data_IF_385797780029
#
_entry.id   IF_385797780029
#
_cell.length_a   1.000
_cell.length_b   1.000
_cell.length_c   1.000
_cell.angle_alpha   90.00
_cell.angle_beta   90.00
_cell.angle_gamma   90.00
#
_symmetry.space_group_name_H-M   'P 1'
#
loop_
_entity.id
_entity.type
_entity.pdbx_description
1 polymer ?
#
# COMPACT_ATOMS: atom_id res chain seq x y z
N UNK A 1 -12.76 40.57 -46.03
CA UNK A 1 -13.53 40.12 -44.60
C UNK A 1 -14.20 38.85 -45.32
N UNK A 2 -13.15 37.96 -44.48
CA UNK A 2 -13.61 36.29 -44.73
C UNK A 2 -13.96 36.37 -43.13
N UNK A 3 -15.80 35.45 -42.86
CA UNK A 3 -15.83 35.53 -42.02
C UNK A 3 -15.49 34.75 -40.75
N UNK A 4 -14.70 34.56 -40.06
CA UNK A 4 -14.52 33.30 -38.53
C UNK A 4 -15.89 32.84 -38.22
N UNK A 5 -15.60 31.83 -38.73
CA UNK A 5 -16.39 30.29 -38.44
C UNK A 5 -16.28 30.29 -36.89
N UNK A 6 -17.65 31.13 -36.45
CA UNK A 6 -17.74 30.64 -35.01
C UNK A 6 -17.54 29.13 -34.68
N UNK A 7 -16.84 28.11 -34.22
CA UNK A 7 -16.68 27.11 -33.74
C UNK A 7 -17.87 26.75 -32.91
N UNK A 8 -18.89 26.35 -33.27
CA UNK A 8 -20.15 26.01 -32.22
C UNK A 8 -19.90 25.09 -31.24
N UNK A 9 -19.68 25.78 -29.87
CA UNK A 9 -19.21 24.69 -28.97
C UNK A 9 -19.95 23.46 -28.84
N UNK A 10 -19.18 22.89 -29.97
CA UNK A 10 -19.69 21.17 -29.22
C UNK A 10 -19.81 20.59 -28.42
N UNK A 11 -21.56 20.42 -28.22
CA UNK A 11 -21.88 19.64 -26.55
C UNK A 11 -20.66 18.77 -25.86
N UNK A 12 -19.75 19.29 -25.03
CA UNK A 12 -19.09 19.24 -24.35
C UNK A 12 -19.16 17.96 -23.42
N UNK A 13 -18.96 16.60 -23.63
CA UNK A 13 -19.65 15.62 -23.05
C UNK A 13 -19.09 15.64 -21.45
N UNK A 14 -19.86 15.65 -20.51
CA UNK A 14 -19.83 15.24 -19.28
C UNK A 14 -18.11 15.13 -18.86
N UNK A 15 -18.15 14.15 -19.41
CA UNK A 15 -16.27 13.72 -18.85
C UNK A 15 -15.39 14.82 -19.43
N UNK A 16 -15.74 15.42 -20.12
CA UNK A 16 -14.25 16.36 -20.93
C UNK A 16 -14.95 17.85 -19.80
N UNK A 17 -16.23 18.12 -19.63
CA UNK A 17 -16.20 19.33 -18.72
C UNK A 17 -15.35 18.94 -17.29
N UNK A 18 -15.73 17.60 -16.60
CA UNK A 18 -15.25 17.12 -15.15
C UNK A 18 -14.23 17.18 -15.30
N UNK A 19 -13.06 16.13 -16.11
CA UNK A 19 -11.86 15.35 -15.48
C UNK A 19 -11.14 16.62 -17.32
N UNK A 20 -11.62 17.70 -17.65
CA UNK A 20 -11.07 18.45 -18.50
C UNK A 20 -9.59 17.48 -19.48
N UNK A 21 -10.24 16.77 -20.33
CA UNK A 21 -9.09 15.98 -20.70
C UNK A 21 -8.37 16.36 -22.10
N UNK A 22 -8.57 17.44 -22.48
CA UNK A 22 -8.25 18.37 -23.35
C UNK A 22 -7.14 19.20 -23.05
N UNK A 23 -7.81 19.88 -21.61
CA UNK A 23 -5.82 20.31 -21.09
C UNK A 23 -5.37 19.44 -20.31
N UNK A 24 -5.83 18.08 -19.92
CA UNK A 24 -4.42 17.11 -19.39
C UNK A 24 -4.27 16.12 -20.81
N UNK A 25 -4.24 16.78 -22.21
CA UNK A 25 -3.79 16.38 -23.35
C UNK A 25 -3.83 14.93 -23.67
N UNK A 26 -4.98 14.19 -23.03
CA UNK A 26 -5.46 12.82 -23.12
C UNK A 26 -6.74 12.70 -23.54
N UNK A 27 -7.30 11.32 -23.61
CA UNK A 27 -8.56 10.33 -24.35
C UNK A 27 -8.40 9.73 -23.13
N UNK A 28 -10.43 8.71 -23.53
CA UNK A 28 -10.77 8.04 -22.49
C UNK A 28 -10.39 6.63 -22.97
N UNK A 29 -9.83 6.75 -23.79
CA UNK A 29 -8.91 5.35 -24.11
C UNK A 29 -8.01 5.56 -23.65
N UNK A 30 -6.60 6.22 -23.40
CA UNK A 30 -5.58 6.38 -23.02
C UNK A 30 -6.03 6.12 -21.60
N UNK A 31 -6.78 6.85 -20.94
CA UNK A 31 -7.51 7.25 -19.17
C UNK A 31 -7.51 5.68 -18.57
N UNK A 32 -8.64 4.94 -19.80
CA UNK A 32 -8.85 3.61 -19.21
C UNK A 32 -7.75 2.56 -19.58
N UNK A 33 -7.25 2.66 -20.32
CA UNK A 33 -5.54 2.13 -20.44
C UNK A 33 -5.02 2.14 -19.13
N UNK A 34 -4.53 3.27 -19.05
CA UNK A 34 -3.84 4.11 -17.78
C UNK A 34 -4.03 3.37 -16.47
N UNK A 35 -5.88 3.26 -16.30
CA UNK A 35 -6.37 2.81 -15.31
C UNK A 35 -5.87 1.43 -15.04
N UNK A 36 -6.51 0.27 -15.92
CA UNK A 36 -6.10 -0.89 -16.03
C UNK A 36 -4.58 -0.88 -15.20
N UNK A 37 -3.64 -0.52 -16.39
CA UNK A 37 -2.11 -0.66 -16.19
C UNK A 37 -2.18 -0.25 -14.51
N UNK A 38 -2.62 0.66 -13.83
CA UNK A 38 -2.03 0.89 -12.97
C UNK A 38 -2.70 0.05 -11.68
N UNK A 39 -4.14 -0.63 -12.13
CA UNK A 39 -4.28 -1.86 -11.05
C UNK A 39 -3.96 -2.48 -11.43
N UNK A 40 -3.02 -3.45 -12.25
CA UNK A 40 -2.34 -4.44 -12.22
C UNK A 40 -0.78 -4.07 -12.02
N UNK A 41 -0.37 -2.97 -11.96
CA UNK A 41 1.17 -2.25 -11.22
C UNK A 41 0.55 -2.51 -9.27
N UNK A 42 -0.46 -2.42 -8.91
CA UNK A 42 -0.37 -2.09 -7.71
C UNK A 42 -1.54 -3.65 -7.00
N UNK A 43 -2.16 -4.91 -7.51
CA UNK A 43 -2.45 -5.56 -7.75
C UNK A 43 -1.96 -6.77 -7.12
N UNK A 44 -0.79 -6.51 -6.56
CA UNK A 44 0.32 -7.73 -5.64
C UNK A 44 0.02 -7.10 -4.00
N UNK A 45 -0.69 -5.99 -3.71
CA UNK A 45 -1.14 -5.27 -2.69
C UNK A 45 -2.29 -5.91 -2.03
N UNK A 46 -2.99 -6.64 -2.92
CA UNK A 46 -4.43 -7.72 -2.09
C UNK A 46 -3.72 -8.87 -1.69
N UNK A 47 -2.90 -9.30 -2.03
CA UNK A 47 -1.85 -10.85 -1.09
C UNK A 47 -1.10 -10.08 -0.18
N UNK A 48 -0.15 -8.79 -0.49
CA UNK A 48 0.82 -8.45 0.80
C UNK A 48 0.52 -7.89 1.71
N UNK A 49 -1.11 -7.03 1.40
CA UNK A 49 -1.34 -6.62 2.76
C UNK A 49 -1.79 -7.74 4.14
N UNK A 50 -2.67 -8.47 3.67
CA UNK A 50 -3.00 -9.67 4.61
C UNK A 50 -1.64 -10.75 4.80
N UNK A 51 -0.90 -10.37 4.00
CA UNK A 51 0.24 -11.78 4.41
C UNK A 51 0.87 -10.95 5.57
N UNK A 52 1.29 -9.67 5.52
CA UNK A 52 1.63 -8.87 6.66
C UNK A 52 1.08 -8.49 8.12
N UNK A 53 -0.39 -8.27 7.69
CA UNK A 53 -1.03 -8.14 8.48
C UNK A 53 -1.78 -9.62 9.76
N UNK A 54 -1.60 -10.68 8.71
CA UNK A 54 -1.76 -12.02 9.73
C UNK A 54 -0.43 -12.69 9.72
N UNK A 55 0.96 -12.31 9.53
CA UNK A 55 2.36 -12.70 10.01
C UNK A 55 1.86 -13.92 9.14
N UNK A 56 2.02 -13.91 7.72
CA UNK A 56 1.83 -15.26 7.04
C UNK A 56 3.28 -15.73 6.63
N UNK A 57 4.09 -16.96 7.07
CA UNK A 57 5.60 -17.19 6.72
C UNK A 57 6.44 -16.34 7.96
N UNK A 58 6.02 -16.41 8.97
CA UNK A 58 6.35 -15.75 9.96
C UNK A 58 6.56 -17.39 11.16
N UNK A 59 7.11 -18.21 11.29
CA UNK A 59 7.20 -19.69 12.02
C UNK A 59 6.43 -19.25 13.20
N UNK A 60 7.15 -18.56 14.26
CA UNK A 60 6.73 -18.04 15.24
C UNK A 60 5.52 -17.37 15.91
N UNK A 61 4.76 -16.33 14.79
CA UNK A 61 3.52 -15.50 14.83
C UNK A 61 2.15 -16.46 14.24
N UNK A 62 2.66 -16.82 12.84
CA UNK A 62 1.89 -17.79 12.23
C UNK A 62 0.39 -18.42 13.24
N UNK A 63 -0.64 -18.44 12.54
CA UNK A 63 -2.29 -19.04 13.30
C UNK A 63 -1.81 -18.78 14.60
N UNK A 64 -1.12 -17.64 15.38
CA UNK A 64 -2.00 -17.10 16.52
C UNK A 64 -2.94 -15.79 16.52
N UNK A 65 -3.57 -15.90 15.29
CA UNK A 65 -4.74 -15.04 15.53
C UNK A 65 -4.62 -13.68 15.37
N UNK A 66 -3.34 -13.06 15.56
CA UNK A 66 -2.82 -11.73 15.69
C UNK A 66 -3.42 -10.77 14.71
N UNK A 67 -4.09 -11.12 13.28
CA UNK A 67 -4.31 -10.38 12.36
C UNK A 67 -6.01 -10.56 12.15
N UNK A 68 -6.11 -9.40 11.27
CA UNK A 68 -7.93 -9.84 10.98
C UNK A 68 -8.87 -10.90 10.44
N UNK A 69 -7.59 -12.07 10.06
CA UNK A 69 -7.96 -13.07 9.12
C UNK A 69 -7.89 -12.55 7.69
N UNK A 70 -7.15 -13.56 6.79
CA UNK A 70 -6.78 -13.49 5.63
C UNK A 70 -7.71 -13.03 4.21
N UNK A 71 -8.88 -13.37 4.27
CA UNK A 71 -10.08 -13.80 3.00
C UNK A 71 -10.61 -12.22 4.07
N UNK A 72 -10.84 -11.76 4.97
CA UNK A 72 -11.26 -10.40 5.36
C UNK A 72 -10.59 -9.07 5.03
N UNK A 73 -9.01 -9.59 5.58
CA UNK A 73 -8.24 -8.40 4.57
C UNK A 73 -8.13 -8.21 3.79
N UNK A 74 -8.31 -9.32 2.82
CA UNK A 74 -7.81 -9.34 1.53
C UNK A 74 -9.59 -8.32 1.42
N UNK A 75 -10.60 -8.76 1.50
CA UNK A 75 -12.22 -7.99 0.89
C UNK A 75 -12.10 -6.59 1.02
N UNK A 76 -11.51 -6.42 2.69
CA UNK A 76 -11.86 -5.18 3.13
C UNK A 76 -10.83 -3.87 2.03
N UNK A 77 -9.36 -4.59 1.75
CA UNK A 77 -8.51 -4.12 1.08
C UNK A 77 -8.51 -3.56 -0.42
N UNK A 78 -9.19 -4.59 -0.94
CA UNK A 78 -9.85 -4.15 -2.43
C UNK A 78 -10.86 -3.57 -2.50
N UNK A 79 -12.36 -3.64 -1.60
CA UNK A 79 -13.07 -2.87 -1.34
C UNK A 79 -12.80 -1.05 -1.35
N UNK A 80 -11.75 -1.29 0.28
CA UNK A 80 -11.38 -0.01 0.15
C UNK A 80 -10.77 1.44 -0.91
N UNK A 81 -9.85 0.02 -0.98
CA UNK A 81 -8.67 0.74 -2.59
C UNK A 81 -9.62 1.27 -3.75
N UNK A 82 -10.98 0.69 -3.81
CA UNK A 82 -11.68 1.19 -5.57
C UNK A 82 -12.17 1.71 -4.71
N UNK A 83 -13.46 2.13 -3.37
CA UNK A 83 -13.93 3.47 -3.31
C UNK A 83 -12.88 4.53 -3.02
N UNK A 84 -11.81 4.77 -2.60
CA UNK A 84 -11.26 5.49 -2.37
C UNK A 84 -10.29 6.23 -3.60
N UNK A 85 -9.82 5.07 -4.72
CA UNK A 85 -9.43 5.20 -5.97
C UNK A 85 -10.69 6.03 -6.66
N UNK A 86 -11.87 6.15 -6.44
CA UNK A 86 -13.00 6.28 -7.07
C UNK A 86 -13.23 7.78 -6.37
N UNK A 87 -13.05 8.02 -5.32
CA UNK A 87 -13.18 8.96 -4.27
C UNK A 87 -11.97 10.02 -5.02
N UNK A 88 -10.65 9.89 -5.44
CA UNK A 88 -9.55 10.68 -5.59
C UNK A 88 -9.93 11.07 -6.88
N UNK A 89 -10.61 9.63 -8.07
CA UNK A 89 -11.01 10.32 -8.96
C UNK A 89 -11.92 11.76 -9.36
N UNK A 90 -13.21 11.15 -8.61
CA UNK A 90 -14.63 12.07 -8.33
C UNK A 90 -14.09 13.71 -7.85
N UNK A 91 -13.59 13.49 -6.79
CA UNK A 91 -13.41 14.60 -5.68
C UNK A 91 -12.26 15.32 -6.05
N UNK A 92 -11.05 14.90 -5.79
CA UNK A 92 -10.00 15.09 -6.02
C UNK A 92 -9.45 15.81 -7.50
N UNK A 93 -9.91 15.16 -8.35
CA UNK A 93 -9.85 15.11 -10.07
C UNK A 93 -8.95 15.09 -10.29
N UNK A 94 -7.81 13.74 -9.85
CA UNK A 94 -6.76 13.47 -10.26
C UNK A 94 -6.47 11.74 -10.13
N UNK A 95 -5.82 11.06 -10.92
CA UNK A 95 -5.29 10.02 -10.79
C UNK A 95 -4.43 9.67 -10.39
N UNK A 96 -4.54 9.52 -9.01
CA UNK A 96 -4.00 9.37 -7.56
C UNK A 96 -4.87 7.36 -7.65
N UNK A 97 -4.12 6.63 -7.67
CA UNK A 97 -4.76 5.08 -7.13
C UNK A 97 -4.19 5.02 -5.38
N UNK A 98 -5.36 4.59 -5.05
CA UNK A 98 -5.19 4.35 -3.21
C UNK A 98 -5.57 2.77 -3.07
N UNK A 99 -4.84 2.76 -2.16
CA UNK A 99 -4.45 1.37 -1.61
C UNK A 99 -3.85 1.12 -0.31
N UNK A 100 -3.67 0.14 0.74
CA UNK A 100 -3.41 0.17 1.97
C UNK A 100 -1.94 0.61 1.55
N UNK A 101 -1.18 1.10 2.77
CA UNK A 101 0.07 2.03 2.72
C UNK A 101 0.84 0.70 3.00
N UNK A 102 1.73 0.30 2.65
CA UNK A 102 2.26 -0.85 2.99
C UNK A 102 3.95 -0.59 4.44
N UNK A 103 4.02 0.62 4.25
CA UNK A 103 5.17 1.35 5.24
C UNK A 103 4.17 1.26 6.34
N UNK A 104 3.09 1.61 6.68
CA UNK A 104 2.21 1.34 8.13
C UNK A 104 1.86 -0.25 8.30
N UNK A 105 1.66 -0.20 7.46
CA UNK A 105 0.88 -1.95 7.75
C UNK A 105 1.71 -2.79 8.97
N UNK A 106 3.60 -2.50 8.26
CA UNK A 106 4.58 -2.99 9.06
C UNK A 106 4.52 -2.15 10.46
N UNK A 107 4.69 -1.03 10.72
CA UNK A 107 4.76 -0.37 11.85
C UNK A 107 3.30 -1.00 12.82
N UNK A 108 2.14 -1.26 12.00
CA UNK A 108 0.92 -1.54 12.72
C UNK A 108 0.96 -3.36 13.37
N UNK A 109 1.64 -3.57 12.44
CA UNK A 109 1.83 -5.35 12.66
C UNK A 109 3.09 -5.45 14.18
N UNK A 110 4.48 -5.21 13.77
CA UNK A 110 5.37 -5.41 14.10
C UNK A 110 5.24 -4.26 14.92
N UNK A 111 5.38 -3.01 15.48
CA UNK A 111 5.06 -2.30 16.47
C UNK A 111 4.06 -1.77 17.52
N UNK A 112 2.62 -2.29 17.20
CA UNK A 112 1.35 -1.84 17.68
C UNK A 112 1.11 -3.71 18.22
N UNK A 113 1.05 -4.05 17.19
CA UNK A 113 0.20 -5.70 17.76
C UNK A 113 1.66 -6.20 18.55
N UNK A 114 2.86 -6.71 17.94
CA UNK A 114 3.55 -7.32 18.69
C UNK A 114 4.61 -6.49 19.46
N UNK A 115 4.21 -5.46 19.78
CA UNK A 115 4.71 -4.70 20.60
C UNK A 115 5.18 -4.88 21.83
N UNK A 116 5.43 -3.55 22.48
CA UNK A 116 5.76 -4.12 24.17
C UNK A 116 5.59 -2.69 24.70
N UNK A 117 3.63 -2.43 25.39
CA UNK A 117 3.23 -3.40 25.46
C UNK A 117 2.32 -4.09 24.56
N UNK A 118 2.23 -5.13 24.33
CA UNK A 118 1.84 -5.75 22.71
C UNK A 118 0.06 -5.42 22.71
N UNK A 119 -0.49 -5.17 21.65
CA UNK A 119 -2.07 -4.43 21.07
C UNK A 119 -2.53 -5.71 20.64
N UNK A 120 -3.93 -5.86 21.09
CA UNK A 120 -4.86 -6.83 20.11
C UNK A 120 -5.01 -6.01 19.06
N UNK A 121 -5.42 -6.75 17.88
CA UNK A 121 -5.25 -6.14 16.45
C UNK A 121 -6.42 -5.03 16.16
N UNK A 122 -7.97 -5.73 16.99
CA UNK A 122 -8.65 -4.40 16.93
C UNK A 122 -8.18 -3.63 17.45
N UNK A 123 -7.78 -3.22 18.72
CA UNK A 123 -7.37 -1.77 19.51
C UNK A 123 -6.15 -1.18 18.62
N UNK A 124 -5.25 -1.58 17.98
CA UNK A 124 -4.33 -1.46 16.70
C UNK A 124 -4.96 -0.48 15.78
N UNK A 125 -5.84 -1.42 15.09
CA UNK A 125 -6.96 -0.65 14.22
C UNK A 125 -7.81 1.15 14.81
N UNK A 126 -7.56 0.28 15.87
CA UNK A 126 -8.38 1.99 16.73
C UNK A 126 -7.45 2.99 16.69
N UNK A 127 -6.18 2.61 16.60
CA UNK A 127 -5.32 3.73 16.66
C UNK A 127 -5.14 4.47 15.31
N UNK A 128 -5.37 3.43 14.50
CA UNK A 128 -5.17 4.24 13.02
C UNK A 128 -6.74 4.97 12.78
N UNK A 129 -7.96 4.32 13.43
CA UNK A 129 -9.00 5.40 12.92
C UNK A 129 -9.03 6.81 13.35
N UNK A 130 -7.91 6.79 15.05
CA UNK A 130 -8.37 8.04 15.80
C UNK A 130 -6.92 8.82 14.93
N UNK A 131 -6.23 8.35 14.32
CA UNK A 131 -5.19 8.96 14.26
C UNK A 131 -5.85 9.32 12.13
N UNK A 132 -6.73 8.83 11.41
CA UNK A 132 -7.01 9.08 10.66
C UNK A 132 -8.09 10.50 10.68
N UNK A 133 -9.02 10.41 11.90
CA UNK A 133 -9.85 11.40 12.49
C UNK A 133 -8.87 12.48 12.78
N UNK A 134 -7.37 12.92 13.87
CA UNK A 134 -6.82 14.10 13.64
C UNK A 134 -6.78 15.09 12.94
N UNK A 135 -6.01 13.69 11.75
CA UNK A 135 -5.16 14.06 10.36
C UNK A 135 -6.71 14.44 9.52
N UNK A 136 -7.72 14.11 9.59
CA UNK A 136 -8.81 14.67 8.77
C UNK A 136 -9.58 16.40 9.38
N UNK A 137 -9.14 16.21 11.02
CA UNK A 137 -9.16 17.92 11.32
C UNK A 137 -8.12 18.50 10.95
N UNK A 138 -6.72 17.97 10.69
CA UNK A 138 -5.69 18.77 10.46
C UNK A 138 -5.89 19.38 8.69
N UNK A 139 -6.65 18.57 8.09
CA UNK A 139 -6.86 18.92 6.56
C UNK A 139 -8.02 20.00 6.90
N UNK A 140 -8.72 19.91 7.44
CA UNK A 140 -9.91 20.82 7.40
C UNK A 140 -9.71 21.88 7.67
N UNK A 141 -8.54 22.41 8.96
CA UNK A 141 -8.00 23.34 9.51
C UNK A 141 -6.82 24.12 8.70
N UNK A 142 -6.78 23.57 7.58
CA UNK A 142 -5.21 23.69 6.49
C UNK A 142 -3.96 23.67 7.21
N UNK A 143 -3.80 22.96 8.48
CA UNK A 143 -2.73 22.96 9.21
C UNK A 143 -1.68 21.83 8.54
N UNK A 144 -2.32 20.48 7.73
CA UNK A 144 -1.52 19.53 7.37
C UNK A 144 -1.27 20.00 6.42
N UNK A 145 -1.87 20.94 5.43
CA UNK A 145 -0.84 21.64 4.14
C UNK A 145 0.25 22.39 4.63
N UNK A 146 0.17 23.57 5.46
CA UNK A 146 1.03 24.15 5.73
C UNK A 146 2.45 23.63 6.64
N UNK A 147 2.09 22.07 7.23
CA UNK A 147 2.98 21.55 7.48
C UNK A 147 3.69 20.86 6.20
N UNK A 148 3.23 20.59 5.36
CA UNK A 148 3.73 19.87 4.13
C UNK A 148 4.03 20.81 2.96
N UNK A 149 3.83 22.05 3.40
CA UNK A 149 4.84 23.11 2.51
C UNK A 149 5.95 23.60 3.45
N UNK A 150 6.11 23.25 4.44
CA UNK A 150 7.45 23.64 4.89
C UNK A 150 8.13 23.06 5.34
N UNK A 151 8.25 21.56 4.71
CA UNK A 151 9.26 20.48 5.07
C UNK A 151 9.50 20.83 3.38
N UNK A 152 11.26 20.71 3.48
CA UNK A 152 12.09 21.39 2.21
C UNK A 152 12.00 19.68 1.32
N UNK A 153 12.19 20.10 0.12
CA UNK A 153 12.17 18.72 -0.79
C UNK A 153 13.28 17.75 -0.78
N UNK A 154 13.91 17.80 -0.23
CA UNK A 154 15.06 17.19 0.06
C UNK A 154 14.85 15.85 1.42
N UNK A 155 14.03 16.42 2.55
CA UNK A 155 13.72 15.91 3.81
C UNK A 155 12.37 14.80 3.07
N UNK A 156 11.25 15.54 1.84
CA UNK A 156 10.45 15.13 1.47
C UNK A 156 10.95 13.45 0.95
N UNK A 157 12.32 13.98 -0.33
CA UNK A 157 12.73 12.91 -0.92
C UNK A 157 13.35 11.69 -0.37
N UNK A 158 13.61 11.81 0.71
CA UNK A 158 14.92 10.82 1.76
C UNK A 158 13.76 10.12 2.57
N UNK A 159 11.99 10.44 2.76
CA UNK A 159 12.01 9.84 3.52
C UNK A 159 10.87 8.81 2.29
N UNK A 160 10.91 9.33 1.57
CA UNK A 160 10.35 7.94 0.31
C UNK A 160 11.22 6.64 0.26
N UNK A 161 13.03 7.18 0.00
CA UNK A 161 14.15 5.99 0.31
C UNK A 161 13.96 5.19 1.84
N UNK A 162 13.62 6.30 2.75
CA UNK A 162 13.29 5.35 3.49
C UNK A 162 12.50 4.27 4.27
N UNK A 163 11.23 4.72 3.49
CA UNK A 163 9.84 3.67 3.41
C UNK A 163 10.44 2.44 2.41
N UNK A 164 10.78 3.00 1.02
CA UNK A 164 11.57 1.60 0.56
C UNK A 164 12.13 0.95 1.13
N UNK A 165 13.16 1.25 1.89
CA UNK A 165 14.21 0.37 1.95
C UNK A 165 13.87 -0.27 3.33
N UNK A 166 12.56 0.31 4.00
CA UNK A 166 11.87 -0.32 5.50
C UNK A 166 11.47 -1.71 4.51
N UNK A 167 10.53 -1.27 3.48
CA UNK A 167 9.90 -2.70 2.84
C UNK A 167 10.76 -3.83 1.89
N UNK A 168 11.94 -3.22 1.80
CA UNK A 168 12.83 -4.14 1.19
C UNK A 168 13.29 -4.97 2.42
N UNK A 169 13.44 -4.37 3.35
CA UNK A 169 13.97 -5.15 4.78
C UNK A 169 12.81 -6.58 4.81
N UNK A 170 11.64 -5.92 5.18
CA UNK A 170 10.26 -6.87 5.02
C UNK A 170 10.57 -8.03 4.14
N UNK A 171 10.84 -7.68 2.75
CA UNK A 171 10.84 -8.80 1.82
C UNK A 171 11.98 -9.69 2.10
N UNK A 172 12.94 -9.02 2.84
CA UNK A 172 13.56 -9.85 3.03
C UNK A 172 13.92 -10.65 3.76
N UNK A 173 13.40 -10.14 4.81
CA UNK A 173 12.98 -11.49 6.31
C UNK A 173 11.72 -12.39 5.57
N UNK A 174 10.57 -11.97 4.66
CA UNK A 174 9.58 -12.99 4.27
C UNK A 174 10.50 -14.20 3.62
N UNK A 175 11.73 -13.40 2.08
CA UNK A 175 12.10 -14.24 1.80
C UNK A 175 13.04 -15.54 2.59
N UNK A 176 13.33 -15.03 3.65
CA UNK A 176 14.09 -16.04 4.37
C UNK A 176 15.81 -15.63 4.21
N UNK A 177 16.04 -14.71 3.32
CA UNK A 177 17.08 -14.30 3.71
C UNK A 177 17.86 -13.79 4.66
N UNK A 178 16.83 -12.78 5.75
CA UNK A 178 17.35 -12.28 6.55
C UNK A 178 15.98 -13.00 7.73
N UNK A 179 16.74 -13.16 8.53
CA UNK A 179 16.59 -13.96 10.10
C UNK A 179 16.24 -13.17 11.31
N UNK A 180 15.66 -13.27 12.47
CA UNK A 180 15.85 -12.67 14.11
C UNK A 180 16.84 -14.24 14.23
N UNK A 181 18.04 -14.18 14.73
CA UNK A 181 18.66 -15.11 15.75
C UNK A 181 18.25 -15.37 17.00
N UNK A 182 17.71 -17.14 17.79
CA UNK A 182 17.42 -17.19 18.73
C UNK A 182 17.58 -16.96 19.75
N UNK A 183 19.03 -16.92 19.92
CA UNK A 183 19.75 -16.19 20.68
C UNK A 183 19.84 -14.91 21.16
N UNK A 184 19.56 -14.29 20.57
CA UNK A 184 19.60 -12.60 21.59
C UNK A 184 20.72 -11.93 21.26
N UNK A 185 20.46 -11.22 19.87
CA UNK A 185 21.50 -10.25 19.46
C UNK A 185 22.77 -11.24 18.04
N UNK A 186 23.14 -10.71 17.26
CA UNK A 186 22.28 -9.12 16.62
C UNK A 186 20.91 -8.88 16.38
N UNK A 187 20.41 -8.39 16.06
CA UNK A 187 19.04 -7.71 16.01
C UNK A 187 18.56 -8.16 14.69
N UNK A 188 19.54 -8.23 13.68
CA UNK A 188 19.61 -8.74 12.20
C UNK A 188 20.64 -10.18 12.06
N UNK A 189 20.42 -11.01 11.53
CA UNK A 189 21.60 -11.87 11.08
C UNK A 189 20.80 -12.40 9.39
N UNK A 190 21.85 -13.20 8.72
CA UNK A 190 21.85 -13.92 7.73
C UNK A 190 21.51 -15.16 8.03
N UNK A 191 20.78 -15.88 7.13
CA UNK A 191 20.05 -16.89 7.23
C UNK A 191 21.35 -17.47 6.08
N UNK A 192 21.14 -19.10 6.37
CA UNK A 192 22.41 -20.22 5.48
C UNK A 192 21.17 -20.04 3.94
N UNK A 193 22.06 -19.18 2.99
CA UNK A 193 21.70 -18.96 1.71
C UNK A 193 21.03 -19.99 0.69
N UNK A 194 21.28 -21.85 1.33
CA UNK A 194 21.38 -22.62 0.98
C UNK A 194 19.72 -23.43 0.70
N UNK A 195 18.55 -22.48 0.87
CA UNK A 195 16.90 -22.81 1.31
C UNK A 195 16.28 -22.63 0.22
N UNK A 196 15.66 -23.17 0.11
CA UNK A 196 14.16 -23.63 -1.46
C UNK A 196 13.58 -22.66 -1.49
N UNK A 197 13.37 -21.60 -0.25
CA UNK A 197 12.57 -20.19 -0.16
C UNK A 197 13.34 -18.89 -0.93
N UNK A 198 15.00 -19.35 -0.73
CA UNK A 198 15.87 -17.97 -1.10
C UNK A 198 15.25 -18.47 -2.69
N UNK A 199 16.29 -19.41 -2.97
CA UNK A 199 16.13 -20.14 -4.56
C UNK A 199 14.49 -19.32 -4.87
N UNK A 200 13.52 -19.70 -4.92
CA UNK A 200 12.37 -18.83 -5.41
C UNK A 200 12.47 -17.89 -5.26
N UNK A 201 12.24 -16.79 -4.00
CA UNK A 201 12.86 -15.56 -3.99
C UNK A 201 13.61 -14.94 -4.98
N UNK A 202 15.14 -15.76 -5.22
CA UNK A 202 16.12 -15.30 -6.09
C UNK A 202 15.61 -15.33 -7.56
N UNK A 203 15.21 -16.22 -8.07
CA UNK A 203 14.11 -16.93 -9.48
C UNK A 203 13.05 -15.52 -9.93
N UNK A 204 12.33 -15.35 -8.61
CA UNK A 204 11.47 -14.42 -9.22
C UNK A 204 11.53 -12.60 -8.98
N UNK A 205 12.91 -12.62 -8.26
CA UNK A 205 13.71 -11.23 -8.61
C UNK A 205 14.36 -10.95 -10.01
N UNK A 206 14.88 -12.31 -9.87
CA UNK A 206 15.39 -11.97 -11.50
C UNK A 206 14.52 -12.15 -12.95
N UNK A 207 13.13 -13.17 -12.73
CA UNK A 207 11.99 -12.57 -13.62
C UNK A 207 11.26 -11.43 -13.51
N UNK A 208 11.06 -10.77 -12.39
CA UNK A 208 10.66 -9.63 -12.14
C UNK A 208 11.27 -8.81 -12.76
N UNK A 209 12.94 -8.37 -11.93
CA UNK A 209 13.55 -7.43 -12.77
C UNK A 209 13.51 -7.52 -14.72
N UNK A 210 13.53 -8.82 -15.64
CA UNK A 210 13.51 -8.68 -16.45
C UNK A 210 12.20 -8.34 -17.43
N UNK A 211 10.93 -8.72 -16.41
CA UNK A 211 9.85 -7.96 -17.38
C UNK A 211 9.88 -6.92 -17.11
N UNK A 212 10.35 -6.06 -15.95
CA UNK A 212 9.94 -4.65 -15.91
C UNK A 212 11.39 -4.02 -16.75
N UNK A 213 12.58 -4.11 -16.95
CA UNK A 213 13.79 -4.01 -17.60
C UNK A 213 12.67 -4.24 -19.53
N UNK A 214 12.00 -5.14 -19.65
CA UNK A 214 11.49 -5.34 -21.00
C UNK A 214 10.51 -4.22 -20.99
N UNK A 215 9.95 -3.42 -20.34
CA UNK A 215 8.73 -2.46 -20.07
C UNK A 215 7.78 -3.10 -19.76
N UNK A 216 7.09 -3.97 -19.20
CA UNK A 216 6.16 -5.06 -19.11
C UNK A 216 5.18 -3.78 -18.41
N UNK A 217 4.14 -3.72 -18.56
CA UNK A 217 3.04 -2.47 -17.50
C UNK A 217 2.50 -3.12 -16.34
N UNK A 218 2.68 -4.87 -16.87
CA UNK A 218 2.48 -5.76 -15.35
C UNK A 218 3.37 -6.73 -14.70
N UNK A 219 4.78 -6.33 -14.64
CA UNK A 219 5.74 -6.94 -14.68
C UNK A 219 5.80 -7.34 -13.32
N UNK A 220 5.61 -7.12 -11.94
CA UNK A 220 5.48 -7.16 -10.80
C UNK A 220 4.42 -8.32 -10.63
N UNK A 221 2.89 -8.68 -11.23
CA UNK A 221 1.94 -9.30 -11.47
C UNK A 221 2.50 -10.32 -11.66
N UNK A 222 2.99 -10.64 -12.66
CA UNK A 222 3.70 -11.53 -13.94
C UNK A 222 4.54 -12.05 -13.13
N UNK A 223 5.34 -11.57 -12.73
CA UNK A 223 6.49 -11.94 -11.97
C UNK A 223 6.36 -12.76 -10.40
N UNK A 224 5.07 -12.35 -9.92
CA UNK A 224 4.47 -13.02 -8.87
C UNK A 224 4.05 -14.23 -8.93
N UNK A 225 3.42 -14.14 -10.61
CA UNK A 225 2.48 -15.15 -11.05
C UNK A 225 3.09 -16.14 -11.33
N UNK A 226 4.89 -16.37 -12.34
CA UNK A 226 5.53 -16.60 -12.95
C UNK A 226 6.37 -17.49 -11.69
N UNK A 227 6.63 -16.77 -10.52
CA UNK A 227 7.32 -17.16 -9.95
C UNK A 227 6.73 -18.32 -9.13
N UNK A 228 5.46 -18.31 -8.92
CA UNK A 228 4.57 -18.92 -8.13
C UNK A 228 4.55 -20.69 -8.93
N UNK A 229 3.98 -20.39 -10.38
CA UNK A 229 4.18 -21.27 -10.86
C UNK A 229 5.53 -22.33 -10.84
N UNK A 230 6.70 -21.74 -11.14
CA UNK A 230 7.90 -22.53 -11.16
C UNK A 230 8.20 -23.04 -9.79
N UNK A 231 7.64 -22.30 -9.01
CA UNK A 231 7.96 -22.88 -7.56
C UNK A 231 7.08 -24.22 -7.35
N UNK A 232 5.94 -23.87 -7.76
CA UNK A 232 4.69 -25.14 -8.11
C UNK A 232 5.39 -26.69 -8.55
N UNK A 233 6.28 -26.15 -9.81
CA UNK A 233 6.89 -26.93 -10.94
C UNK A 233 8.05 -27.81 -9.91
N UNK A 234 9.00 -26.63 -9.02
CA UNK A 234 10.32 -26.94 -8.49
C UNK A 234 9.86 -28.16 -7.43
N UNK A 235 8.32 -27.61 -6.43
CA UNK A 235 8.19 -28.83 -5.35
C UNK A 235 7.20 -30.22 -6.26
N UNK A 236 6.25 -30.31 -7.25
CA UNK A 236 5.81 -31.27 -8.14
C UNK A 236 7.07 -32.28 -8.27
N UNK A 237 8.21 -31.84 -8.76
CA UNK A 237 9.72 -32.30 -9.29
C UNK A 237 10.35 -32.94 -8.20
N UNK A 238 10.67 -31.97 -7.34
CA UNK A 238 11.34 -32.55 -5.73
C UNK A 238 10.21 -32.21 -4.67
N UNK A 239 9.45 -33.00 -4.10
CA UNK A 239 8.59 -33.22 -2.67
C UNK A 239 9.36 -32.48 -1.53
N UNK A 240 10.66 -33.03 -1.63
CA UNK A 240 11.48 -31.91 -0.44
C UNK A 240 11.64 -30.48 -0.65
N UNK A 241 11.76 -29.85 -1.85
CA UNK A 241 11.47 -28.59 -1.77
C UNK A 241 10.86 -28.02 -1.40
N UNK A 242 11.15 -27.27 -0.35
CA UNK A 242 10.39 -26.16 0.26
C UNK A 242 10.45 -24.43 -0.67
N UNK A 243 9.09 -24.35 -1.21
CA UNK A 243 8.74 -23.66 -2.10
C UNK A 243 8.77 -22.34 -1.56
N UNK A 244 8.58 -21.99 -0.38
CA UNK A 244 8.50 -20.93 1.02
C UNK A 244 8.27 -21.27 2.26
N UNK A 245 8.73 -19.93 2.84
CA UNK A 245 8.98 -19.60 4.15
C UNK A 245 6.89 -19.67 5.17
N UNK A 246 6.72 -19.48 3.61
CA UNK A 246 4.95 -19.17 4.50
C UNK A 246 4.34 -20.75 3.28
N UNK A 247 3.99 -20.61 5.06
CA UNK A 247 2.61 -22.11 4.76
C UNK A 247 1.18 -21.21 4.17
N UNK A 248 0.76 -22.38 2.89
CA UNK A 248 -0.36 -21.74 2.30
C UNK A 248 0.28 -22.35 0.84
N UNK A 249 -0.84 -23.69 0.47
CA UNK A 249 -0.71 -23.94 -0.94
C UNK A 249 -1.47 -23.11 -1.90
N UNK A 250 -0.88 -22.44 -2.94
CA UNK A 250 -1.29 -21.80 -4.16
C UNK A 250 -2.51 -22.92 -4.45
N UNK A 251 -3.99 -23.33 -3.86
CA UNK A 251 -4.98 -23.59 -4.39
C UNK A 251 -5.58 -23.17 -5.63
N UNK A 252 -5.90 -23.81 -6.50
CA UNK A 252 -6.90 -22.98 -7.04
C UNK A 252 -8.28 -23.04 -6.82
N UNK A 253 -8.90 -21.83 -6.96
CA UNK A 253 -10.17 -21.72 -6.28
C UNK A 253 -11.53 -22.74 -7.09
N UNK A 254 -11.87 -23.54 -5.87
CA UNK A 254 -13.05 -24.48 -6.17
C UNK A 254 -14.05 -23.74 -6.41
N UNK A 255 -14.83 -22.27 -6.36
CA UNK A 255 -15.62 -21.85 -6.14
C UNK A 255 -14.77 -20.32 -7.08
N UNK A 256 -15.27 -19.64 -8.35
CA UNK A 256 -14.96 -18.56 -9.05
C UNK A 256 -15.84 -17.43 -8.90
N UNK A 257 -16.64 -17.53 -7.80
CA UNK A 257 -17.58 -16.72 -7.22
C UNK A 257 -17.75 -16.85 -5.87
N UNK A 258 -17.36 -15.94 -4.86
CA UNK A 258 -17.51 -15.86 -3.30
C UNK A 258 -17.52 -14.52 -3.05
N UNK A 259 -18.58 -14.39 -2.08
CA UNK A 259 -19.07 -13.29 -1.56
C UNK A 259 -18.40 -12.40 -0.80
N UNK A 260 -17.37 -11.79 -0.90
CA UNK A 260 -16.76 -10.90 0.40
C UNK A 260 -17.35 -10.49 1.71
N UNK A 261 -15.77 -11.16 2.97
CA UNK A 261 -16.04 -11.27 3.79
C UNK A 261 -16.03 -10.48 4.52
N UNK A 262 -17.28 -9.88 5.17
CA UNK A 262 -16.59 -8.42 5.97
C UNK A 262 -17.15 -8.22 7.54
N UNK A 263 -16.65 -9.76 7.73
CA UNK A 263 -17.45 -10.33 9.14
C UNK A 263 -16.67 -9.43 10.19
N UNK A 264 -15.39 -8.86 10.40
CA UNK A 264 -14.68 -8.28 11.03
C UNK A 264 -14.15 -6.72 10.78
N UNK A 265 -15.16 -6.27 9.89
CA UNK A 265 -14.97 -5.27 9.26
C UNK A 265 -15.11 -3.83 10.61
N UNK A 266 -15.73 -3.62 11.03
CA UNK A 266 -16.31 -2.82 12.24
C UNK A 266 -15.30 -3.00 13.99
N UNK A 267 -14.41 -4.87 13.92
CA UNK A 267 -13.51 -4.45 14.85
C UNK A 267 -12.74 -3.64 15.41
N UNK A 268 -12.42 -3.16 14.40
CA UNK A 268 -11.33 -1.89 14.53
C UNK A 268 -11.64 -0.65 15.23
N UNK A 269 -13.18 -0.10 15.40
CA UNK A 269 -13.82 0.60 16.07
C UNK A 269 -13.70 0.26 18.02
N UNK A 270 -12.22 -0.22 18.19
CA UNK A 270 -11.68 -0.17 19.46
C UNK A 270 -11.21 0.92 19.98
N UNK A 271 -11.13 1.54 21.18
CA UNK A 271 -10.59 2.22 22.09
C UNK A 271 -9.92 1.51 22.87
N UNK A 272 -9.58 0.44 23.41
CA UNK A 272 -9.08 -0.10 24.33
C UNK A 272 -7.85 0.04 24.13
N UNK A 273 -6.82 0.52 23.66
CA UNK A 273 -5.67 0.78 23.47
C UNK A 273 -4.82 1.81 24.67
N UNK A 274 -5.89 3.05 24.98
CA UNK A 274 -6.05 3.32 26.11
C UNK A 274 -6.34 3.26 27.08
N UNK A 275 -6.81 2.05 27.64
CA UNK A 275 -6.65 1.19 28.71
C UNK A 275 -5.53 0.43 29.04
N UNK A 276 -4.69 -0.55 27.78
CA UNK A 276 -3.92 -0.89 27.65
C UNK A 276 -2.54 -0.35 27.71
N UNK A 277 -2.18 0.49 26.84
CA UNK A 277 -1.21 1.18 26.79
C UNK A 277 -0.80 2.67 27.76
N UNK A 278 -2.27 3.28 28.37
CA UNK A 278 -2.17 4.35 28.99
C UNK A 278 -2.37 5.54 28.19
N UNK A 279 -3.09 6.72 28.77
CA UNK A 279 -3.73 7.86 27.36
C UNK A 279 -1.97 8.70 26.95
N UNK A 280 -1.09 8.58 27.28
CA UNK A 280 0.07 9.22 27.34
C UNK A 280 0.59 8.20 25.74
N UNK A 281 0.95 6.82 26.45
CA UNK A 281 1.60 5.97 25.13
C UNK A 281 0.87 5.87 24.05
N UNK A 282 -0.89 6.09 24.21
CA UNK A 282 -2.11 5.59 22.84
C UNK A 282 -1.44 6.94 22.20
N UNK A 283 -1.81 7.85 22.88
CA UNK A 283 -1.48 9.61 22.29
C UNK A 283 -0.31 9.31 21.39
N UNK A 284 0.76 9.02 22.07
CA UNK A 284 2.19 8.94 21.40
C UNK A 284 2.05 7.85 20.23
N UNK A 285 1.49 7.11 20.38
CA UNK A 285 1.28 6.09 19.03
C UNK A 285 0.06 6.54 17.75
N UNK A 286 -0.81 7.00 18.46
CA UNK A 286 -1.21 7.65 17.29
C UNK A 286 -0.58 9.12 16.29
N UNK A 287 0.10 9.84 17.42
CA UNK A 287 0.84 10.85 16.41
C UNK A 287 2.02 10.13 15.84
N UNK A 288 3.04 9.22 15.96
CA UNK A 288 3.71 8.22 15.55
C UNK A 288 2.83 7.77 13.96
N UNK A 289 2.49 7.16 14.28
CA UNK A 289 1.37 6.68 13.15
C UNK A 289 1.17 8.04 12.36
N UNK A 290 0.39 8.81 12.31
CA UNK A 290 0.60 10.28 11.64
C UNK A 290 1.49 10.87 11.10
N UNK A 291 2.57 10.76 11.75
CA UNK A 291 4.00 11.14 11.24
C UNK A 291 3.88 10.60 10.07
N UNK A 292 3.91 8.93 10.58
CA UNK A 292 4.38 7.78 9.19
C UNK A 292 3.71 8.36 7.94
N UNK A 293 2.16 8.59 8.04
CA UNK A 293 1.22 8.72 7.39
C UNK A 293 1.25 9.74 6.78
N UNK A 294 1.69 11.13 7.19
CA UNK A 294 1.77 12.41 6.74
C UNK A 294 3.05 12.49 6.01
N UNK A 295 3.90 11.72 6.16
CA UNK A 295 5.29 11.51 5.21
C UNK A 295 5.29 10.43 4.30
N UNK A 296 4.29 9.57 3.97
CA UNK A 296 4.03 8.35 2.86
C UNK A 296 2.90 9.14 2.02
N UNK A 297 1.89 10.08 2.50
CA UNK A 297 1.16 10.78 0.89
C UNK A 297 2.27 11.83 0.41
N UNK A 298 2.75 12.83 1.47
CA UNK A 298 3.83 13.65 1.45
C UNK A 298 4.85 13.08 0.09
N UNK A 299 5.30 11.77 0.44
CA UNK A 299 6.34 11.10 -0.55
C UNK A 299 5.58 10.93 -2.14
N UNK A 300 4.47 9.89 -1.86
CA UNK A 300 3.12 9.73 -3.23
C UNK A 300 3.05 11.01 -3.69
N UNK A 301 2.40 12.01 -3.34
CA UNK A 301 1.99 13.70 -3.76
C UNK A 301 2.94 14.08 -4.61
N UNK A 302 3.91 13.80 -3.93
CA UNK A 302 5.81 14.27 -4.59
C UNK A 302 5.96 13.99 -5.77
N UNK A 303 6.33 12.48 -5.36
CA UNK A 303 6.57 11.69 -6.29
C UNK A 303 5.69 11.76 -7.83
N UNK A 304 4.88 11.25 -7.62
CA UNK A 304 3.96 11.11 -8.74
C UNK A 304 3.58 12.51 -9.34
N UNK A 305 2.99 13.70 -8.35
CA UNK A 305 3.22 15.06 -9.04
C UNK A 305 4.02 15.47 -9.83
N UNK A 306 5.26 14.52 -9.16
CA UNK A 306 6.53 15.18 -9.98
C UNK A 306 6.98 15.10 -11.85
N UNK A 307 6.64 13.63 -11.47
CA UNK A 307 6.74 13.06 -13.36
C UNK A 307 5.65 13.73 -13.63
N UNK A 308 4.11 13.75 -13.12
CA UNK A 308 2.86 14.34 -13.45
C UNK A 308 2.94 16.05 -14.20
N UNK A 309 4.19 16.68 -13.65
CA UNK A 309 4.98 17.84 -14.16
C UNK A 309 3.49 18.46 -13.25
N UNK A 310 2.95 18.41 -12.09
CA UNK A 310 2.00 18.88 -11.10
C UNK A 310 2.40 20.08 -9.87
N UNK A 311 4.10 19.12 -10.08
CA UNK A 311 4.76 20.46 -8.58
C UNK A 311 4.90 21.49 -9.55
N UNK A 312 4.96 22.74 -8.42
CA UNK A 312 5.83 23.89 -8.45
C UNK A 312 7.04 24.01 -8.53
N UNK A 313 8.23 25.19 -8.67
CA UNK A 313 9.84 24.97 -8.42
C UNK A 313 9.87 24.55 -7.10
N UNK A 314 9.37 24.88 -6.01
CA UNK A 314 9.09 24.57 -4.46
C UNK A 314 8.75 23.09 -3.84
N UNK A 315 8.02 22.37 -5.20
CA UNK A 315 7.74 21.02 -5.22
C UNK A 315 6.56 21.11 -4.30
N UNK A 316 5.67 21.99 -4.95
CA UNK A 316 4.32 22.27 -3.99
C UNK A 316 3.47 22.11 -4.85
N UNK A 317 2.19 21.26 -4.51
CA UNK A 317 1.25 20.82 -5.21
C UNK A 317 -0.07 21.77 -5.19
N UNK A 318 -0.46 22.26 -6.48
CA UNK A 318 -2.16 22.70 -6.27
C UNK A 318 -3.14 21.98 -6.32
N UNK A 319 -3.81 22.57 -5.38
CA UNK A 319 -5.27 21.62 -4.74
C UNK A 319 -4.78 20.16 -3.79
N UNK A 320 -3.80 20.40 -3.32
CA UNK A 320 -3.18 19.11 -2.86
C UNK A 320 -3.92 18.86 -1.61
N UNK A 321 -5.48 19.72 -1.24
CA UNK A 321 -5.83 19.52 0.14
C UNK A 321 -6.77 19.07 -0.33
N UNK A 322 -7.41 18.55 -1.55
CA UNK A 322 -8.66 17.13 -1.85
C UNK A 322 -7.91 16.11 -1.55
N UNK A 323 -6.78 15.92 -2.15
CA UNK A 323 -6.17 14.67 -1.99
C UNK A 323 -5.92 14.00 -0.86
N UNK A 324 -5.61 15.30 0.38
CA UNK A 324 -5.22 15.34 1.39
C UNK A 324 -6.58 14.58 2.27
N UNK A 325 -7.34 15.17 1.96
CA UNK A 325 -8.76 14.43 2.46
C UNK A 325 -8.86 13.89 2.33
N UNK A 326 -9.12 13.06 1.24
CA UNK A 326 -9.72 12.16 0.24
C UNK A 326 -8.88 10.68 1.62
N UNK A 327 -7.75 11.04 1.15
CA UNK A 327 -6.48 10.34 1.73
C UNK A 327 -6.79 10.27 3.35
N UNK A 328 -7.20 11.12 4.08
CA UNK A 328 -7.17 10.85 5.67
C UNK A 328 -8.82 10.95 6.11
N UNK A 329 -9.81 10.75 4.85
CA UNK A 329 -10.47 9.53 5.07
C UNK A 329 -10.62 8.05 4.68
N UNK A 330 -9.77 8.07 4.17
CA UNK A 330 -9.14 6.47 3.85
C UNK A 330 -8.57 5.84 4.50
N UNK A 331 -7.88 6.48 5.82
CA UNK A 331 -7.35 6.26 6.91
C UNK A 331 -8.48 5.49 7.79
#
# INVERSE_FOLDING_TARGET
MTARSVTRAADVGVLERWFKLKENATTVSTEVIGGITTFFVMAYIIALNPIILNYVGIPDLQGKNLGPGFDQTVAMTAFCAGVLTIAMGLYANRPFAMAAGLGLNAVVAFQLVLGKPALPWPAAMGIILMEGIVITILVLTNLREAILNAIPLTLKRAIGVGIGLFILLIGLVNAGIVIHPASGAPIITLSPLSTGPILTFLIGLVVTLWLYARGVRAALLLGIVGTTIIAGLLHAIFPTYIVSAAPGKAILPTTWAQLPDFSNALKGLNFDSFAILGPVAALLAVFTIMLSDFFDTMGTVVGIGGQAGWLDTKGRMQGVRRILLVDSIGA
#
